data_IF_904271721182
#
_entry.id   IF_904271721182
#
_cell.length_a   1.000
_cell.length_b   1.000
_cell.length_c   1.000
_cell.angle_alpha   90.00
_cell.angle_beta   90.00
_cell.angle_gamma   90.00
#
_symmetry.space_group_name_H-M   'P 1'
#
loop_
_entity.id
_entity.type
_entity.pdbx_description
1 polymer ?
#
# COMPACT_ATOMS: atom_id res chain seq x y z
N UNK A 1 25.79 -12.23 13.57
CA UNK A 1 24.25 -11.57 14.17
C UNK A 1 24.67 -10.43 15.13
N UNK A 2 24.51 -9.24 14.55
CA UNK A 2 24.66 -7.93 14.99
C UNK A 2 23.55 -7.24 15.91
N UNK A 3 23.07 -8.17 16.53
CA UNK A 3 22.11 -7.92 17.73
C UNK A 3 22.47 -7.76 18.92
N UNK A 4 23.13 -6.87 19.26
CA UNK A 4 23.39 -6.43 20.48
C UNK A 4 22.12 -5.72 21.38
N UNK A 5 21.08 -6.27 21.21
CA UNK A 5 19.80 -5.97 21.78
C UNK A 5 19.91 -5.36 23.02
N UNK A 6 19.76 -4.04 23.74
CA UNK A 6 20.01 -3.20 24.88
C UNK A 6 18.33 -3.57 24.56
N UNK A 7 18.13 -2.88 25.70
CA UNK A 7 16.54 -2.34 26.46
C UNK A 7 16.55 -0.73 25.50
N UNK A 8 15.45 -1.13 24.93
CA UNK A 8 14.69 0.17 24.62
C UNK A 8 14.95 1.76 25.08
N UNK A 9 15.21 1.91 24.24
CA UNK A 9 15.76 3.86 24.66
C UNK A 9 14.56 4.67 23.98
N UNK A 10 13.44 5.63 24.46
CA UNK A 10 12.77 6.27 23.87
C UNK A 10 13.14 6.90 23.28
N UNK A 11 12.27 7.55 21.53
CA UNK A 11 12.93 8.26 20.85
C UNK A 11 13.65 9.61 20.92
N UNK A 12 12.60 10.01 21.80
CA UNK A 12 12.97 11.47 23.25
C UNK A 12 14.31 11.18 23.28
N UNK A 13 14.87 10.48 23.82
CA UNK A 13 16.21 10.56 24.43
C UNK A 13 17.60 9.66 23.25
N UNK A 14 16.93 9.70 21.84
CA UNK A 14 17.95 9.15 20.80
C UNK A 14 19.51 10.08 20.51
N UNK A 15 19.00 11.12 20.17
CA UNK A 15 20.04 12.42 20.44
C UNK A 15 21.21 12.03 21.75
N UNK A 16 20.37 12.61 23.04
CA UNK A 16 21.57 12.50 23.83
C UNK A 16 22.03 10.93 24.06
N UNK A 17 21.29 9.95 23.97
CA UNK A 17 21.67 8.69 23.92
C UNK A 17 22.45 8.26 22.95
N UNK A 18 22.61 8.76 21.68
CA UNK A 18 23.74 8.80 20.28
C UNK A 18 24.80 9.03 20.74
N UNK A 19 25.18 10.83 21.28
CA UNK A 19 26.17 12.02 22.30
C UNK A 19 26.96 10.83 23.02
N UNK A 20 26.08 9.96 24.00
CA UNK A 20 26.90 9.51 24.90
C UNK A 20 27.56 8.43 24.46
N UNK A 21 26.92 7.60 23.35
CA UNK A 21 27.52 6.29 23.41
C UNK A 21 28.68 6.85 22.18
N UNK A 22 28.78 7.82 21.51
CA UNK A 22 29.83 8.81 20.55
C UNK A 22 30.94 9.10 21.71
N UNK A 23 30.37 9.59 22.62
CA UNK A 23 31.47 9.82 23.51
C UNK A 23 32.35 8.80 24.17
N UNK A 24 31.81 7.26 24.56
CA UNK A 24 32.28 6.73 25.54
C UNK A 24 33.00 6.12 24.19
N UNK A 25 32.66 5.80 22.89
CA UNK A 25 33.55 5.56 22.16
C UNK A 25 35.04 6.37 21.61
N UNK A 26 34.84 7.42 21.63
CA UNK A 26 36.08 8.35 21.72
C UNK A 26 37.01 8.17 22.92
N UNK A 27 36.34 7.97 24.19
CA UNK A 27 37.23 8.28 25.01
C UNK A 27 38.09 6.38 25.51
N UNK A 28 37.27 5.65 25.03
CA UNK A 28 37.75 3.96 25.49
C UNK A 28 37.63 3.51 23.96
N UNK A 29 37.92 4.16 22.81
CA UNK A 29 38.53 3.37 22.06
C UNK A 29 40.16 3.48 21.88
N UNK A 30 40.77 2.15 21.35
CA UNK A 30 41.82 1.99 21.29
C UNK A 30 42.61 2.58 19.78
N UNK A 31 43.36 3.48 19.95
CA UNK A 31 44.11 3.68 18.80
C UNK A 31 43.23 3.89 17.04
N UNK A 32 43.14 3.20 16.11
CA UNK A 32 41.94 3.48 14.94
C UNK A 32 41.07 2.16 15.24
N UNK A 33 40.62 1.62 16.17
CA UNK A 33 39.83 0.71 16.33
C UNK A 33 38.57 1.36 15.83
N UNK A 34 37.54 0.65 15.37
CA UNK A 34 36.52 1.11 14.94
C UNK A 34 35.58 1.39 15.74
N UNK A 35 34.22 1.80 15.43
CA UNK A 35 33.11 1.77 16.31
C UNK A 35 32.18 0.32 16.52
N UNK A 36 32.59 -0.38 15.44
CA UNK A 36 31.84 -1.50 15.23
C UNK A 36 32.61 -2.50 16.34
N UNK A 37 34.24 -2.56 16.20
CA UNK A 37 35.33 -3.31 17.10
C UNK A 37 35.21 -3.06 18.51
N UNK A 38 35.43 -1.76 18.66
CA UNK A 38 35.12 -1.16 20.17
C UNK A 38 33.19 -1.73 20.99
N UNK A 39 32.23 -1.62 19.85
CA UNK A 39 31.21 -2.39 20.23
C UNK A 39 31.27 -3.65 20.51
N UNK A 40 32.07 -4.29 19.52
CA UNK A 40 32.31 -5.99 20.08
C UNK A 40 33.19 -6.11 21.28
N UNK A 41 33.98 -5.59 21.44
CA UNK A 41 34.79 -5.37 22.52
C UNK A 41 34.15 -5.83 23.76
N UNK A 42 32.73 -4.10 24.20
CA UNK A 42 32.36 -3.97 25.22
C UNK A 42 31.13 -4.72 25.20
N UNK A 43 30.71 -5.47 23.89
CA UNK A 43 29.72 -6.42 24.37
C UNK A 43 28.17 -5.73 24.68
N UNK A 44 27.04 -6.62 24.64
CA UNK A 44 26.08 -6.24 24.73
C UNK A 44 26.26 -5.28 26.44
N UNK A 45 27.12 -5.61 27.31
CA UNK A 45 26.66 -5.22 29.20
C UNK A 45 27.01 -3.95 28.87
N UNK A 46 28.03 -3.66 27.78
CA UNK A 46 28.69 -2.15 27.82
C UNK A 46 27.83 -1.22 27.42
N UNK A 47 27.59 -1.90 25.91
CA UNK A 47 26.19 -0.72 25.71
C UNK A 47 25.13 -0.44 26.37
N UNK A 48 24.36 -1.55 26.98
CA UNK A 48 24.03 -1.59 28.34
C UNK A 48 24.02 -0.38 29.03
N UNK A 49 25.39 -0.30 29.83
CA UNK A 49 25.04 0.12 30.91
C UNK A 49 25.92 1.66 30.32
N UNK A 50 26.02 2.02 29.05
CA UNK A 50 25.81 3.23 28.51
C UNK A 50 24.73 3.45 28.78
N UNK A 51 23.77 2.92 28.07
CA UNK A 51 22.63 3.29 27.68
C UNK A 51 21.62 3.11 29.17
N UNK A 52 22.21 2.87 29.77
CA UNK A 52 20.85 2.92 31.26
C UNK A 52 20.70 4.03 32.06
N UNK A 53 20.82 5.30 32.11
CA UNK A 53 20.58 6.20 32.06
C UNK A 53 19.02 7.34 31.26
N UNK A 54 19.27 6.20 30.29
CA UNK A 54 18.29 6.55 28.69
C UNK A 54 17.09 5.55 29.14
N UNK A 55 17.09 5.00 29.74
CA UNK A 55 16.04 3.42 30.05
C UNK A 55 14.72 4.30 30.54
N UNK A 56 13.62 4.36 29.97
CA UNK A 56 12.21 4.32 30.55
C UNK A 56 11.91 3.27 31.26
N UNK A 57 11.05 3.88 32.39
CA UNK A 57 10.89 2.86 33.16
C UNK A 57 8.98 2.66 32.54
N UNK A 58 8.35 1.41 32.74
CA UNK A 58 6.99 1.27 32.28
C UNK A 58 5.99 1.99 33.51
N UNK A 59 5.49 2.95 32.48
CA UNK A 59 5.11 4.19 33.74
C UNK A 59 5.22 5.60 33.51
N UNK A 60 6.14 6.02 33.08
CA UNK A 60 7.42 7.16 33.14
C UNK A 60 6.55 7.50 31.56
N UNK A 61 5.34 8.33 32.04
CA UNK A 61 4.52 9.06 30.70
C UNK A 61 5.02 10.83 30.18
N UNK A 62 5.57 11.31 30.98
CA UNK A 62 5.53 13.04 31.37
C UNK A 62 6.66 12.98 30.30
N UNK A 63 6.26 14.09 29.44
CA UNK A 63 6.93 14.42 28.29
C UNK A 63 7.41 13.42 27.01
N UNK A 64 7.50 11.95 27.54
CA UNK A 64 7.83 11.03 26.36
C UNK A 64 6.62 10.35 25.18
N UNK A 65 5.10 11.42 25.13
CA UNK A 65 4.43 11.21 24.54
C UNK A 65 4.16 11.96 23.53
N UNK A 66 5.11 13.28 23.74
CA UNK A 66 5.69 14.54 22.48
C UNK A 66 6.35 13.80 21.55
N UNK A 67 6.24 13.68 20.00
CA UNK A 67 7.09 13.56 19.41
C UNK A 67 8.01 14.64 19.08
N UNK A 68 8.94 14.94 18.17
CA UNK A 68 9.71 15.57 17.68
C UNK A 68 8.65 16.76 17.31
N UNK A 69 8.73 18.00 17.41
CA UNK A 69 7.82 19.19 16.65
C UNK A 69 6.53 18.64 16.60
N UNK A 70 6.33 18.17 17.91
CA UNK A 70 4.16 17.90 17.82
C UNK A 70 4.52 18.20 19.70
N UNK A 71 3.46 18.76 19.19
CA UNK A 71 2.54 19.97 20.87
C UNK A 71 1.26 19.03 20.93
N UNK A 72 0.88 18.07 20.87
CA UNK A 72 0.43 17.03 21.47
C UNK A 72 0.90 15.59 21.22
N UNK A 73 0.20 15.22 22.76
CA UNK A 73 0.44 14.09 23.42
C UNK A 73 0.03 12.50 22.18
N UNK A 74 1.38 12.31 21.94
CA UNK A 74 1.11 10.83 21.06
C UNK A 74 -0.35 9.95 21.45
N UNK A 75 -1.13 9.44 20.72
CA UNK A 75 -2.28 8.95 21.32
C UNK A 75 -2.99 8.03 20.00
N UNK A 76 -2.60 6.70 20.63
CA UNK A 76 -3.00 5.26 19.88
C UNK A 76 -4.60 5.78 19.10
N UNK A 77 -5.60 6.43 19.89
CA UNK A 77 -7.00 6.96 19.68
C UNK A 77 -6.86 6.90 18.44
N UNK A 78 -5.79 8.06 17.73
CA UNK A 78 -5.62 8.53 16.47
C UNK A 78 -4.95 7.24 15.44
N UNK A 79 -3.89 6.47 15.70
CA UNK A 79 -4.08 5.83 14.94
C UNK A 79 -4.90 4.42 14.92
N UNK A 80 -5.57 4.52 13.68
CA UNK A 80 -6.28 4.11 12.85
C UNK A 80 -5.72 2.37 12.96
N UNK A 81 -6.30 1.71 13.62
CA UNK A 81 -5.82 0.28 13.31
C UNK A 81 -6.27 -0.24 11.72
N UNK A 82 -5.83 0.38 10.75
CA UNK A 82 -5.86 0.00 9.30
C UNK A 82 -4.65 0.75 8.44
N UNK A 83 -3.28 1.60 9.19
CA UNK A 83 -2.85 2.18 8.31
C UNK A 83 -1.60 0.75 7.60
N UNK A 84 -1.18 -0.06 8.01
CA UNK A 84 -1.12 -1.20 7.32
C UNK A 84 -1.58 -1.67 5.85
N UNK A 85 -2.41 -0.98 5.43
CA UNK A 85 -3.30 -0.66 4.15
C UNK A 85 -3.27 0.65 3.80
N UNK A 86 -2.80 1.37 4.33
CA UNK A 86 -2.33 2.90 3.67
C UNK A 86 -0.98 2.80 2.93
N UNK A 87 -0.19 2.31 3.60
CA UNK A 87 1.36 2.24 2.79
C UNK A 87 1.25 1.72 1.09
N UNK A 88 -0.01 0.41 1.48
CA UNK A 88 0.09 -0.22 -0.19
C UNK A 88 -0.77 0.91 -1.12
N UNK A 89 -1.43 1.57 -0.79
CA UNK A 89 -2.84 2.53 -1.57
C UNK A 89 -1.86 3.89 -1.44
N UNK A 90 -0.27 4.30 -0.94
CA UNK A 90 0.51 5.16 -0.69
C UNK A 90 1.49 4.78 -2.28
N UNK A 91 1.50 3.06 -2.55
CA UNK A 91 2.79 2.89 -2.85
C UNK A 91 1.63 2.70 -4.90
N UNK A 92 0.65 2.28 -4.58
CA UNK A 92 -0.25 2.45 -6.09
C UNK A 92 0.01 3.60 -6.61
N UNK A 93 -0.36 4.61 -5.56
CA UNK A 93 -0.37 6.32 -6.07
C UNK A 93 0.98 6.98 -6.31
N UNK A 94 1.97 6.26 -5.56
CA UNK A 94 3.19 7.00 -6.13
C UNK A 94 3.56 6.14 -7.57
N UNK A 95 2.87 5.20 -7.54
CA UNK A 95 3.35 4.61 -9.37
C UNK A 95 2.78 5.32 -10.18
N UNK A 96 1.40 5.53 -9.81
CA UNK A 96 0.84 6.11 -11.16
C UNK A 96 0.96 7.81 -11.10
N UNK A 97 1.28 8.45 -10.27
CA UNK A 97 1.88 9.51 -10.38
C UNK A 97 3.44 9.51 -10.98
N UNK A 98 3.75 8.40 -10.73
CA UNK A 98 5.32 8.51 -11.61
C UNK A 98 5.13 8.04 -12.73
N UNK A 99 4.13 7.21 -13.41
CA UNK A 99 3.55 6.89 -15.08
C UNK A 99 2.98 8.21 -15.54
N UNK A 100 2.35 8.80 -14.84
CA UNK A 100 1.89 10.51 -15.14
C UNK A 100 2.85 11.50 -15.72
N UNK A 101 3.81 11.31 -14.31
CA UNK A 101 5.21 11.94 -14.90
C UNK A 101 5.68 11.62 -16.45
N UNK A 102 6.00 10.66 -16.36
CA UNK A 102 6.48 10.05 -17.65
C UNK A 102 5.77 10.09 -19.01
N UNK A 103 4.41 9.94 -18.74
CA UNK A 103 3.86 10.14 -19.84
C UNK A 103 3.38 11.68 -20.22
N UNK A 104 3.61 12.57 -19.50
CA UNK A 104 3.63 13.66 -19.68
C UNK A 104 4.96 13.64 -20.34
N UNK A 105 6.08 13.47 -19.92
CA UNK A 105 7.36 13.59 -20.68
C UNK A 105 7.12 13.32 -22.21
N UNK A 106 6.51 11.97 -22.20
CA UNK A 106 6.58 11.44 -23.64
C UNK A 106 5.86 12.28 -24.68
N UNK A 107 5.00 13.34 -24.23
CA UNK A 107 3.71 14.14 -24.92
C UNK A 107 4.66 15.20 -25.18
N UNK A 108 5.41 15.77 -24.38
CA UNK A 108 6.17 16.90 -25.30
C UNK A 108 7.58 16.40 -25.72
N UNK A 109 7.97 15.30 -25.48
CA UNK A 109 8.86 14.43 -27.02
C UNK A 109 7.91 14.58 -28.13
N UNK A 110 7.28 13.74 -28.14
CA UNK A 110 6.17 13.47 -29.23
C UNK A 110 5.78 15.01 -30.28
N UNK A 111 5.86 16.17 -29.72
CA UNK A 111 5.04 17.37 -29.89
C UNK A 111 6.31 18.05 -30.43
N UNK A 112 7.84 17.73 -30.36
CA UNK A 112 8.94 17.82 -30.13
C UNK A 112 9.44 17.20 -31.44
N UNK A 113 8.78 16.01 -32.22
CA UNK A 113 9.31 14.98 -32.56
C UNK A 113 10.52 14.50 -32.60
N UNK A 114 10.78 14.09 -31.14
CA UNK A 114 11.70 13.15 -30.93
C UNK A 114 11.27 11.81 -29.74
N UNK A 115 10.92 11.04 -31.33
CA UNK A 115 10.50 9.85 -30.78
C UNK A 115 11.18 9.14 -30.20
N UNK A 116 12.67 8.84 -30.46
CA UNK A 116 13.03 7.67 -29.61
C UNK A 116 12.98 7.77 -27.61
N UNK A 117 13.33 9.60 -27.87
CA UNK A 117 13.01 9.77 -26.37
C UNK A 117 11.42 9.84 -25.72
N UNK A 118 10.51 9.71 -26.79
CA UNK A 118 8.72 9.60 -26.79
C UNK A 118 9.07 8.40 -26.36
N UNK A 119 9.92 7.16 -27.13
CA UNK A 119 9.19 5.60 -27.10
C UNK A 119 10.00 5.39 -25.30
N UNK A 120 10.91 6.02 -25.22
CA UNK A 120 11.90 5.29 -23.80
C UNK A 120 10.70 5.90 -22.52
N UNK A 121 10.44 6.97 -22.53
CA UNK A 121 9.30 7.88 -21.71
C UNK A 121 7.96 7.78 -21.61
N UNK A 122 7.56 6.85 -22.48
CA UNK A 122 5.93 5.26 -22.59
C UNK A 122 6.65 4.39 -22.30
N UNK A 123 7.59 3.72 -22.74
CA UNK A 123 7.98 2.40 -21.76
C UNK A 123 7.98 2.45 -19.79
N UNK A 124 8.70 3.71 -19.65
CA UNK A 124 8.96 3.92 -18.19
C UNK A 124 7.46 3.90 -17.39
N UNK A 125 6.69 4.82 -18.59
CA UNK A 125 5.35 4.75 -18.40
C UNK A 125 4.38 4.13 -17.90
N UNK A 126 4.46 3.08 -19.55
CA UNK A 126 4.18 1.49 -18.90
C UNK A 126 4.23 0.84 -17.93
N UNK A 127 5.58 0.87 -17.57
CA UNK A 127 6.46 -0.02 -16.45
C UNK A 127 5.48 0.51 -15.28
N UNK A 128 5.98 1.78 -14.86
CA UNK A 128 5.11 2.41 -13.76
C UNK A 128 3.73 1.74 -13.34
N UNK A 129 2.80 1.72 -14.77
CA UNK A 129 1.41 1.51 -14.77
C UNK A 129 1.52 -0.03 -14.06
N UNK A 130 1.90 -0.98 -15.05
CA UNK A 130 2.24 -2.08 -14.55
C UNK A 130 2.32 -2.61 -13.42
N UNK A 131 3.52 -1.83 -12.85
CA UNK A 131 3.79 -1.60 -11.29
C UNK A 131 2.58 -1.48 -10.53
N UNK A 132 2.05 -0.83 -10.69
CA UNK A 132 1.06 -0.03 -9.93
C UNK A 132 -0.39 -1.34 -9.97
N UNK A 133 -0.56 -2.10 -11.19
CA UNK A 133 -1.61 -3.12 -10.85
C UNK A 133 -0.80 -4.40 -10.11
N UNK A 134 0.40 -4.29 -9.96
CA UNK A 134 1.28 -5.47 -9.33
C UNK A 134 1.03 -5.70 -7.47
N UNK A 135 0.97 -4.35 -7.07
CA UNK A 135 1.29 -3.57 -5.67
C UNK A 135 -0.53 -4.67 -5.19
N UNK A 136 -1.66 -4.96 -5.57
CA UNK A 136 -2.78 -5.00 -4.84
C UNK A 136 -2.45 -6.90 -4.79
N UNK A 137 -1.91 -7.78 -5.55
CA UNK A 137 -1.31 -8.86 -5.22
C UNK A 137 0.17 -8.72 -4.58
N UNK A 138 0.87 -8.01 -4.26
CA UNK A 138 1.58 -8.29 -3.51
C UNK A 138 3.09 -8.57 -3.73
N UNK A 139 2.82 -8.23 -5.51
CA UNK A 139 4.34 -8.20 -6.17
C UNK A 139 5.01 -6.95 -6.63
N UNK A 140 6.42 -7.01 -6.04
CA UNK A 140 7.47 -5.51 -6.03
C UNK A 140 8.42 -6.02 -6.70
N UNK A 141 8.32 -6.50 -8.20
CA UNK A 141 9.75 -6.77 -8.97
C UNK A 141 10.59 -5.64 -8.77
N UNK A 142 11.62 -5.95 -8.46
CA UNK A 142 12.86 -5.11 -8.91
C UNK A 142 13.29 -4.78 -9.94
N UNK A 143 13.72 -6.04 -11.19
CA UNK A 143 13.44 -5.87 -12.31
C UNK A 143 12.99 -5.43 -13.14
N UNK A 144 12.54 -4.28 -13.96
CA UNK A 144 11.89 -3.73 -15.53
C UNK A 144 11.38 -5.19 -16.50
N UNK A 145 12.38 -6.01 -16.26
CA UNK A 145 11.94 -7.12 -17.24
C UNK A 145 11.24 -8.29 -16.71
N UNK A 146 10.98 -8.41 -15.51
CA UNK A 146 9.71 -9.31 -14.90
C UNK A 146 8.32 -8.85 -15.16
N UNK A 147 8.36 -7.16 -15.32
CA UNK A 147 7.04 -6.77 -14.44
C UNK A 147 5.99 -7.35 -15.68
N UNK A 148 6.16 -7.18 -16.62
CA UNK A 148 5.08 -7.34 -17.89
C UNK A 148 4.74 -8.76 -17.98
N UNK A 149 5.93 -10.30 -17.46
CA UNK A 149 5.40 -11.57 -17.10
C UNK A 149 4.93 -12.07 -15.67
N UNK A 150 5.23 -10.94 -14.96
CA UNK A 150 4.38 -11.39 -13.22
C UNK A 150 2.58 -10.72 -13.56
N UNK A 151 2.58 -9.21 -14.22
CA UNK A 151 1.06 -8.89 -14.71
C UNK A 151 0.44 -9.64 -15.63
N UNK A 152 1.18 -10.33 -16.47
CA UNK A 152 0.37 -11.04 -17.38
C UNK A 152 -0.39 -12.22 -16.59
N UNK A 153 0.29 -13.15 -15.64
CA UNK A 153 0.21 -14.24 -15.04
C UNK A 153 -1.33 -13.78 -13.83
N UNK A 154 -1.22 -12.25 -13.19
CA UNK A 154 -2.19 -12.39 -12.10
C UNK A 154 -3.21 -11.44 -13.50
N UNK A 155 -2.84 -10.89 -14.48
CA UNK A 155 -4.01 -10.02 -14.91
C UNK A 155 -5.10 -11.05 -15.76
N UNK A 156 -4.72 -12.03 -15.95
CA UNK A 156 -5.65 -13.37 -16.61
C UNK A 156 -7.20 -13.40 -16.44
N UNK A 157 -7.74 -13.19 -15.04
CA UNK A 157 -9.01 -13.23 -14.81
C UNK A 157 -9.74 -11.94 -15.10
N UNK A 158 -9.00 -10.78 -15.12
CA UNK A 158 -9.64 -9.24 -15.33
C UNK A 158 -9.58 -9.13 -17.04
N UNK A 159 -10.83 -9.05 -17.38
CA UNK A 159 -10.51 -8.95 -18.92
C UNK A 159 -10.27 -7.20 -19.08
N UNK A 160 -10.74 -6.20 -18.28
CA UNK A 160 -10.57 -4.99 -18.92
C UNK A 160 -9.09 -4.96 -18.49
N UNK A 161 -7.94 -5.11 -17.41
CA UNK A 161 -6.92 -5.13 -17.36
C UNK A 161 -6.14 -5.92 -18.47
N UNK A 162 -6.36 -6.61 -18.87
CA UNK A 162 -5.55 -7.45 -19.77
C UNK A 162 -5.78 -7.43 -21.21
N UNK A 163 -6.86 -6.67 -21.43
CA UNK A 163 -6.82 -5.92 -22.49
C UNK A 163 -6.38 -4.88 -22.85
N UNK A 164 -6.24 -4.05 -21.51
CA UNK A 164 -5.18 -2.67 -21.45
C UNK A 164 -4.15 -2.99 -22.02
N UNK A 165 -3.47 -4.01 -20.96
CA UNK A 165 -1.87 -4.60 -20.90
C UNK A 165 -1.60 -5.03 -22.37
N UNK A 166 -2.58 -6.08 -23.27
CA UNK A 166 -2.22 -6.30 -24.49
C UNK A 166 -1.83 -5.82 -25.80
N UNK A 167 -2.63 -4.44 -25.89
CA UNK A 167 -3.19 -3.43 -26.42
C UNK A 167 -1.85 -2.48 -25.95
N UNK A 168 -0.87 -2.06 -25.09
CA UNK A 168 0.12 -1.68 -24.69
C UNK A 168 1.22 -2.25 -25.51
N UNK A 169 1.15 -3.69 -24.95
CA UNK A 169 2.60 -4.18 -25.32
C UNK A 169 2.24 -4.30 -26.85
N UNK A 170 1.50 -4.53 -27.95
CA UNK A 170 1.81 -4.35 -28.73
C UNK A 170 1.96 -3.74 -29.18
N UNK A 171 1.67 -2.63 -29.02
CA UNK A 171 1.91 -1.16 -29.38
C UNK A 171 3.32 -1.50 -29.15
N UNK A 172 4.26 -1.16 -27.84
CA UNK A 172 5.62 -1.35 -27.62
C UNK A 172 6.37 -1.98 -28.70
N UNK A 173 6.22 -3.32 -29.12
CA UNK A 173 6.14 -4.45 -30.03
C UNK A 173 6.21 -3.87 -31.82
N UNK A 174 5.59 -3.14 -31.81
CA UNK A 174 5.29 -2.75 -32.86
C UNK A 174 5.85 -1.43 -33.70
N UNK A 175 6.70 -0.88 -32.84
CA UNK A 175 7.33 0.47 -33.28
C UNK A 175 8.53 0.15 -34.49
N UNK A 176 7.97 0.37 -35.53
CA UNK A 176 8.80 0.82 -36.43
C UNK A 176 10.14 1.95 -36.19
N UNK A 177 11.70 1.17 -36.20
CA UNK A 177 12.85 1.92 -35.78
C UNK A 177 13.02 2.69 -36.97
N UNK A 178 12.56 2.65 -38.31
CA UNK A 178 13.08 3.07 -39.34
C UNK A 178 11.61 4.02 -39.31
N UNK A 179 10.62 4.33 -38.94
CA UNK A 179 9.26 5.57 -39.32
C UNK A 179 8.47 5.00 -37.54
N UNK A 180 9.33 5.75 -36.48
CA UNK A 180 8.67 5.32 -35.24
C UNK A 180 7.67 6.23 -35.08
N UNK A 181 7.09 7.33 -35.59
CA UNK A 181 6.19 8.31 -35.87
C UNK A 181 4.93 7.30 -35.39
N UNK A 182 4.21 6.45 -36.02
CA UNK A 182 3.12 6.05 -36.14
C UNK A 182 3.24 4.94 -34.92
N UNK A 183 4.29 4.82 -34.57
CA UNK A 183 4.10 3.33 -33.53
C UNK A 183 4.16 4.17 -31.87
N UNK A 184 4.99 5.34 -32.00
CA UNK A 184 5.07 6.08 -31.04
C UNK A 184 3.76 6.83 -30.41
N UNK A 185 3.16 7.12 -31.63
CA UNK A 185 1.84 7.98 -31.48
C UNK A 185 0.90 7.11 -30.68
N UNK A 186 0.78 5.89 -31.47
CA UNK A 186 -0.60 5.11 -31.01
C UNK A 186 0.09 4.62 -29.76
N UNK A 187 1.31 3.96 -29.53
CA UNK A 187 1.74 3.38 -27.77
C UNK A 187 1.13 4.75 -26.82
N UNK A 188 1.58 6.28 -27.20
CA UNK A 188 1.02 7.44 -26.06
C UNK A 188 -0.43 7.27 -26.22
N UNK A 189 -1.50 6.86 -26.78
CA UNK A 189 -2.97 6.48 -26.65
C UNK A 189 -3.03 5.77 -25.73
N UNK A 190 -3.01 4.79 -26.28
CA UNK A 190 -3.18 3.14 -25.60
C UNK A 190 -2.47 3.61 -24.31
N UNK A 191 -1.53 3.28 -24.31
CA UNK A 191 -1.12 3.88 -22.44
C UNK A 191 -1.85 4.69 -21.89
N UNK A 192 -2.36 6.04 -22.61
CA UNK A 192 -2.41 6.91 -21.79
C UNK A 192 -4.34 6.37 -21.30
N UNK A 193 -4.79 5.26 -21.94
CA UNK A 193 -6.07 4.96 -21.80
C UNK A 193 -5.87 3.97 -20.94
N UNK A 194 -4.90 3.29 -20.30
CA UNK A 194 -4.41 2.47 -19.99
C UNK A 194 -4.01 2.99 -18.72
N UNK A 195 -3.30 4.06 -18.20
CA UNK A 195 -3.25 4.78 -17.15
C UNK A 195 -4.73 5.51 -16.74
N UNK A 196 -5.06 5.73 -17.43
CA UNK A 196 -7.04 6.27 -16.83
C UNK A 196 -7.66 4.95 -15.83
N UNK A 197 -7.33 3.84 -16.83
CA UNK A 197 -7.73 3.01 -16.14
C UNK A 197 -7.27 2.52 -14.80
N UNK A 198 -5.92 2.79 -14.69
CA UNK A 198 -5.38 2.57 -13.20
C UNK A 198 -5.46 3.70 -11.80
N UNK A 199 -5.81 5.04 -12.91
CA UNK A 199 -6.36 6.42 -12.13
C UNK A 199 -7.57 6.16 -11.43
N UNK A 200 -8.60 5.33 -12.40
CA UNK A 200 -9.97 4.90 -12.33
C UNK A 200 -10.55 4.11 -10.69
N UNK A 201 -9.31 2.73 -11.23
CA UNK A 201 -9.04 1.93 -9.93
C UNK A 201 -8.96 1.95 -8.62
N UNK A 202 -7.42 3.27 -8.97
CA UNK A 202 -6.84 3.16 -7.46
C UNK A 202 -6.97 5.08 -6.89
N UNK A 203 -7.76 5.67 -7.54
CA UNK A 203 -8.14 6.79 -7.06
C UNK A 203 -9.01 6.57 -5.71
N UNK A 204 -8.06 7.26 -5.30
CA UNK A 204 -8.33 7.55 -3.25
C UNK A 204 -9.58 7.88 -3.72
N UNK A 205 -10.85 7.71 -2.65
CA UNK A 205 -11.87 8.22 -2.29
C UNK A 205 -12.11 10.04 -1.51
N UNK A 206 -12.84 10.66 -2.72
CA UNK A 206 -12.74 11.98 -2.21
C UNK A 206 -13.06 12.17 -0.43
N UNK A 207 -12.71 13.13 0.31
CA UNK A 207 -13.27 13.28 1.64
C UNK A 207 -14.50 13.59 1.51
N UNK A 208 -15.55 13.01 1.48
CA UNK A 208 -16.94 13.72 1.41
C UNK A 208 -16.90 14.50 2.82
N UNK A 209 -17.06 15.84 2.73
CA UNK A 209 -17.44 16.44 4.20
C UNK A 209 -18.10 15.93 4.28
N UNK A 210 -18.88 15.28 5.34
CA UNK A 210 -20.39 15.22 6.45
C UNK A 210 -21.21 16.15 6.21
N UNK A 211 -21.92 16.59 5.33
CA UNK A 211 -23.16 17.32 5.34
C UNK A 211 -23.84 17.29 4.06
N UNK A 212 -25.07 16.94 4.36
CA UNK A 212 -26.13 16.68 3.23
C UNK A 212 -26.50 15.79 2.22
N UNK A 213 -27.13 14.88 2.66
CA UNK A 213 -28.15 14.61 2.28
C UNK A 213 -28.77 13.01 3.11
N UNK A 214 -29.17 13.11 4.51
CA UNK A 214 -30.16 12.12 4.44
C UNK A 214 -31.75 12.82 4.17
N UNK A 215 -32.33 12.27 3.32
CA UNK A 215 -33.57 11.80 3.04
C UNK A 215 -33.98 11.32 2.00
N UNK A 216 -35.04 10.05 1.88
CA UNK A 216 -36.04 9.19 0.90
C UNK A 216 -35.76 8.04 0.30
N UNK A 217 -36.20 7.15 1.42
CA UNK A 217 -36.55 5.54 1.23
C UNK A 217 -37.28 5.09 0.24
N UNK A 218 -36.82 4.15 0.55
CA UNK A 218 -37.32 2.58 0.24
C UNK A 218 -37.60 2.14 -1.52
N UNK A 219 -36.83 0.84 -1.76
CA UNK A 219 -38.12 0.12 -1.99
C UNK A 219 -36.76 -1.08 -1.90
N UNK A 220 -37.33 -2.44 -1.19
CA UNK A 220 -36.61 -3.97 -1.63
C UNK A 220 -37.80 -4.34 -2.84
N UNK A 221 -36.34 -5.08 -3.69
CA UNK A 221 -37.08 -6.32 -3.80
C UNK A 221 -35.57 -7.52 -3.62
N UNK A 222 -36.35 -8.86 -3.13
CA UNK A 222 -35.14 -10.02 -3.19
C UNK A 222 -33.61 -9.85 -3.59
N UNK A 223 -33.15 -9.77 -2.38
CA UNK A 223 -31.20 -9.78 -3.27
C UNK A 223 -30.91 -11.15 -3.32
N UNK A 224 -30.12 -11.09 -4.80
CA UNK A 224 -29.33 -12.33 -5.03
C UNK A 224 -27.70 -11.80 -4.10
N UNK A 225 -27.87 -12.49 -2.99
CA UNK A 225 -26.62 -12.04 -1.93
C UNK A 225 -25.70 -12.78 -2.54
N UNK A 226 -24.59 -11.89 -3.04
CA UNK A 226 -23.11 -12.24 -3.86
C UNK A 226 -22.84 -13.00 -2.82
N UNK A 227 -21.94 -14.46 -3.05
CA UNK A 227 -21.06 -15.32 -2.47
C UNK A 227 -19.13 -15.16 -2.70
N UNK A 228 -18.60 -14.33 -1.82
CA UNK A 228 -17.61 -14.19 -1.96
C UNK A 228 -16.53 -15.36 -0.89
N UNK A 229 -15.68 -16.20 -1.28
CA UNK A 229 -15.20 -16.92 -0.43
C UNK A 229 -13.68 -16.74 0.09
N UNK A 230 -12.80 -16.41 0.59
CA UNK A 230 -11.58 -16.08 1.29
C UNK A 230 -10.90 -16.56 2.16
N UNK A 231 -11.34 -18.02 2.25
CA UNK A 231 -10.91 -18.69 3.14
C UNK A 231 -9.28 -19.24 2.34
N UNK A 232 -8.46 -19.22 3.47
CA UNK A 232 -6.88 -19.52 3.05
C UNK A 232 -5.86 -17.64 2.52
N UNK A 233 -7.04 -16.98 2.57
CA UNK A 233 -6.52 -15.49 2.20
C UNK A 233 -6.09 -14.86 3.36
N UNK A 234 -5.01 -14.68 3.71
CA UNK A 234 -3.93 -14.00 4.77
C UNK A 234 -4.23 -12.18 4.65
N UNK A 235 -4.41 -11.63 5.85
CA UNK A 235 -4.42 -10.36 5.88
C UNK A 235 -3.47 -9.74 5.46
N UNK A 236 -3.38 -8.52 4.45
CA UNK A 236 -4.86 -7.79 4.07
C UNK A 236 -5.69 -8.19 3.19
N UNK A 237 -5.20 -9.44 2.50
CA UNK A 237 -5.80 -8.91 1.01
C UNK A 237 -7.11 -10.18 1.03
N UNK A 238 -7.67 -10.34 2.25
CA UNK A 238 -9.04 -10.63 2.64
C UNK A 238 -9.94 -9.34 2.40
N UNK A 239 -9.48 -8.21 3.30
CA UNK A 239 -10.16 -6.88 3.30
C UNK A 239 -9.91 -6.12 2.13
N UNK A 240 -8.94 -6.47 1.13
CA UNK A 240 -8.65 -5.84 -0.43
C UNK A 240 -9.70 -6.67 -1.07
N UNK A 241 -9.80 -7.80 -0.97
CA UNK A 241 -10.89 -8.49 -1.91
C UNK A 241 -12.22 -7.93 -1.55
N UNK A 242 -12.50 -8.40 -0.46
CA UNK A 242 -14.19 -7.61 -0.01
C UNK A 242 -14.31 -6.27 -0.47
N UNK A 243 -13.49 -5.34 -0.43
CA UNK A 243 -13.28 -3.92 -0.89
C UNK A 243 -13.72 -3.61 -2.18
N UNK A 244 -12.99 -4.54 -3.22
CA UNK A 244 -13.20 -4.54 -4.51
C UNK A 244 -14.42 -4.49 -4.79
N UNK A 245 -14.65 -6.27 -4.56
CA UNK A 245 -15.79 -6.41 -4.16
C UNK A 245 -17.09 -5.76 -4.13
N UNK A 246 -17.29 -5.13 -3.32
CA UNK A 246 -18.44 -3.98 -2.49
C UNK A 246 -18.05 -3.55 -3.57
N UNK A 247 -17.40 -2.52 -3.96
CA UNK A 247 -17.05 -1.31 -4.81
C UNK A 247 -17.50 -1.49 -6.41
N UNK A 248 -17.83 -2.61 -6.79
CA UNK A 248 -18.28 -3.02 -7.97
C UNK A 248 -19.78 -3.33 -7.83
N UNK A 249 -20.21 -3.54 -6.68
CA UNK A 249 -21.60 -3.70 -6.37
C UNK A 249 -22.85 -2.14 -6.13
N UNK A 250 -24.02 -2.34 -6.51
CA UNK A 250 -24.79 -1.69 -6.31
C UNK A 250 -25.37 -1.02 -4.46
N UNK A 251 -25.05 -0.22 -4.61
CA UNK A 251 -25.42 0.67 -2.95
C UNK A 251 -26.64 -0.30 -2.61
N UNK A 252 -26.98 -0.72 -1.33
CA UNK A 252 -28.04 -1.77 -0.99
C UNK A 252 -27.88 -2.88 -1.30
N UNK A 253 -27.08 -3.52 -2.33
CA UNK A 253 -26.65 -4.74 -2.08
C UNK A 253 -26.18 -5.61 -1.72
N UNK A 254 -26.31 -6.76 -0.91
CA UNK A 254 -25.91 -8.04 -0.01
C UNK A 254 -24.53 -8.84 -0.66
N UNK A 255 -23.85 -8.62 0.24
CA UNK A 255 -22.10 -9.64 -0.16
C UNK A 255 -21.98 -10.33 1.10
N UNK A 256 -21.91 -11.91 0.67
CA UNK A 256 -21.61 -12.78 1.64
C UNK A 256 -20.34 -13.09 1.62
N UNK A 257 -19.51 -13.13 3.00
CA UNK A 257 -18.26 -13.07 2.51
C UNK A 257 -17.95 -14.44 3.74
N UNK A 258 -16.99 -15.52 3.16
CA UNK A 258 -16.48 -16.48 3.70
C UNK A 258 -14.90 -15.88 4.63
N UNK A 259 -14.34 -16.20 5.39
CA UNK A 259 -13.33 -15.84 6.57
C UNK A 259 -13.47 -16.87 6.84
N UNK A 260 -11.48 -17.00 7.23
CA UNK A 260 -10.76 -18.04 8.24
C UNK A 260 -11.13 -17.41 9.58
N UNK A 261 -10.95 -18.44 10.56
CA UNK A 261 -11.39 -17.81 12.26
C UNK A 261 -9.67 -17.50 12.52
N UNK A 262 -9.56 -16.28 13.46
CA UNK A 262 -8.70 -15.51 14.06
C UNK A 262 -8.28 -14.17 13.28
N UNK A 263 -7.10 -13.62 12.92
CA UNK A 263 -7.40 -12.39 12.18
C UNK A 263 -8.14 -12.14 11.02
N UNK A 264 -8.61 -12.84 10.48
CA UNK A 264 -9.45 -12.45 9.73
C UNK A 264 -10.59 -11.94 10.14
N UNK A 265 -11.51 -12.70 10.67
CA UNK A 265 -13.15 -12.28 11.10
C UNK A 265 -13.01 -11.47 12.33
N UNK A 266 -11.71 -10.74 12.66
CA UNK A 266 -11.75 -9.76 13.80
C UNK A 266 -11.41 -8.61 13.00
N UNK A 267 -10.81 -8.64 12.11
CA UNK A 267 -10.19 -7.19 11.70
C UNK A 267 -11.20 -6.78 9.98
N UNK A 268 -11.94 -7.69 9.29
CA UNK A 268 -12.85 -7.58 8.14
C UNK A 268 -14.04 -6.91 8.44
N UNK A 269 -14.34 -7.47 9.23
CA UNK A 269 -16.24 -6.73 9.64
C UNK A 269 -15.75 -5.58 10.35
N UNK A 270 -15.10 -5.41 11.16
CA UNK A 270 -14.57 -3.75 11.39
C UNK A 270 -14.26 -3.23 10.91
N UNK A 271 -13.43 -3.06 10.24
CA UNK A 271 -12.52 -2.64 8.81
C UNK A 271 -13.98 -1.73 7.88
N UNK A 272 -14.92 -2.94 7.76
CA UNK A 272 -16.12 -2.60 6.78
C UNK A 272 -17.07 -1.59 7.26
N UNK A 273 -17.36 -1.61 8.44
CA UNK A 273 -18.00 -0.76 9.57
C UNK A 273 -17.30 0.87 9.76
N UNK A 274 -15.88 0.56 9.82
CA UNK A 274 -15.27 1.72 9.61
C UNK A 274 -15.30 2.78 8.72
N UNK A 275 -15.83 1.51 7.46
CA UNK A 275 -15.95 2.51 6.14
C UNK A 275 -17.19 2.75 5.80
N UNK A 276 -18.17 2.56 6.67
CA UNK A 276 -19.68 2.96 6.91
C UNK A 276 -20.53 2.48 5.86
N UNK A 277 -19.82 0.84 5.93
CA UNK A 277 -20.74 -0.73 5.44
C UNK A 277 -21.54 -1.50 6.72
N UNK A 278 -22.47 -1.89 6.07
CA UNK A 278 -23.22 -2.27 7.40
C UNK A 278 -23.40 -3.84 7.33
N UNK A 279 -22.57 -4.53 8.18
CA UNK A 279 -22.18 -5.30 8.36
C UNK A 279 -23.73 -6.58 9.61
N UNK A 280 -24.36 -7.16 8.61
CA UNK A 280 -25.47 -7.47 8.68
C UNK A 280 -25.69 -9.08 9.81
N UNK A 281 -24.88 -9.64 9.35
CA UNK A 281 -24.72 -10.92 10.25
C UNK A 281 -23.29 -11.32 10.32
N UNK A 282 -22.93 -12.48 11.29
CA UNK A 282 -21.49 -12.76 11.58
C UNK A 282 -22.08 -14.28 11.99
N UNK A 283 -21.73 -15.16 11.43
CA UNK A 283 -21.52 -16.54 12.00
C UNK A 283 -20.86 -17.21 11.63
N UNK A 284 -20.58 -18.23 12.14
CA UNK A 284 -20.00 -19.46 12.41
C UNK A 284 -20.42 -20.83 12.11
N UNK A 285 -19.77 -20.89 10.49
CA UNK A 285 -19.99 -22.43 9.21
C UNK A 285 -19.08 -23.55 9.73
N UNK A 286 -18.30 -23.29 10.38
CA UNK A 286 -17.26 -24.60 11.18
C UNK A 286 -16.26 -24.25 11.85
N UNK A 287 -15.25 -25.39 12.05
CA UNK A 287 -14.36 -24.91 13.28
C UNK A 287 -13.52 -23.90 12.81
N UNK A 288 -13.31 -23.83 11.46
CA UNK A 288 -12.36 -22.86 11.22
C UNK A 288 -12.73 -21.25 9.99
N UNK A 289 -13.97 -21.72 10.04
CA UNK A 289 -14.75 -20.46 8.51
C UNK A 289 -15.78 -20.24 9.50
N UNK A 290 -15.44 -18.98 9.38
CA UNK A 290 -16.78 -17.50 9.48
C UNK A 290 -17.59 -17.36 8.41
N UNK A 291 -18.60 -16.71 7.97
CA UNK A 291 -19.48 -16.13 7.43
C UNK A 291 -20.31 -14.90 8.23
N UNK A 292 -19.89 -13.29 7.05
CA UNK A 292 -20.12 -12.40 6.89
C UNK A 292 -21.16 -11.90 6.22
N UNK A 293 -22.33 -11.25 6.59
CA UNK A 293 -22.70 -10.19 5.59
C UNK A 293 -23.25 -8.95 5.74
N UNK A 294 -22.44 -8.45 3.87
CA UNK A 294 -22.38 -6.81 4.31
C UNK A 294 -23.28 -6.46 3.62
N UNK A 295 -24.13 -5.90 4.10
CA UNK A 295 -24.97 -4.41 3.19
C UNK A 295 -24.20 -3.42 2.46
N UNK A 296 -23.79 -3.22 1.01
CA UNK A 296 -23.09 -1.79 0.62
C UNK A 296 -23.60 -0.68 1.14
N UNK A 297 -23.92 0.15 1.89
CA UNK A 297 -24.18 1.04 2.65
C UNK A 297 -23.88 2.82 2.29
N UNK A 298 -22.86 2.66 1.68
CA UNK A 298 -22.69 4.11 0.87
C UNK A 298 -21.51 3.32 -0.22
N UNK A 299 -20.90 4.43 -0.54
CA UNK A 299 -19.26 4.28 -1.36
C UNK A 299 -18.27 4.02 -0.58
N UNK A 300 -17.45 3.12 -1.25
CA UNK A 300 -16.44 2.17 -0.14
C UNK A 300 -15.02 2.82 -1.01
#
# INVERSE_FOLDING_TARGET
PLAFATDPVPAKYAPEAGITVLNAYKAERNSDESVHDWASRIGKEGISAILAPFAADAGEVEGLIYDWSENEAFNTKGNKKGECAGAVLSMSDALISEAEYELLIARAHTDAMFWAEAATALRRSAISTARAFLVPFGEAPEEDAEVFGLLMTHAATDKELISGFQSVQSALMNIDLADPAPGVTKLKEVQGLWLALAEKRFAAVPEVTESEAVTAVAAAPAADVVLLDLSGVACPMNFVKTKIKLAMMPVGSLLDVILDDGAPIENVPLSLQEQGQKVTLKERISATQWKIRVEKSGNI
#
